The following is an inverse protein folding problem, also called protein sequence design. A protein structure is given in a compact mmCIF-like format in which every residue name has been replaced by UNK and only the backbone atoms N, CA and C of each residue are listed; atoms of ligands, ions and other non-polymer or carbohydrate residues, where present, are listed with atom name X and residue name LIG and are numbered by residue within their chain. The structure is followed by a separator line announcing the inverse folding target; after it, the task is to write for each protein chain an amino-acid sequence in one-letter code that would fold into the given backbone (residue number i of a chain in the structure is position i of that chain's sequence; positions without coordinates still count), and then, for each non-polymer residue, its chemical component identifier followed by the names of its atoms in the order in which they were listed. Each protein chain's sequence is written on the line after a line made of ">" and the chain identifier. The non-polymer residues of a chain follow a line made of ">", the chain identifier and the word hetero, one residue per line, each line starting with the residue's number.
data_IF_440748819087
#
_entry.id   IF_440748819087
#
_cell.length_a   1.000
_cell.length_b   1.000
_cell.length_c   1.000
_cell.angle_alpha   90.00
_cell.angle_beta   90.00
_cell.angle_gamma   90.00
#
_symmetry.space_group_name_H-M   'P 1'
#
loop_
_entity.id
_entity.type
_entity.pdbx_description
1 polymer ?
#
# COMPACT_ATOMS: atom_id res chain seq x y z
N UNK A 1 10.87 -3.12 13.35
CA UNK A 1 10.63 -2.38 12.25
C UNK A 1 10.32 -4.12 11.13
N UNK A 2 9.28 -4.04 11.23
CA UNK A 2 9.19 -5.52 9.78
C UNK A 2 8.74 -4.67 8.66
N UNK A 3 9.79 -5.62 7.65
CA UNK A 3 9.57 -4.77 6.09
C UNK A 3 8.61 -6.01 5.13
N UNK A 4 8.03 -6.12 4.18
CA UNK A 4 7.96 -7.44 3.23
C UNK A 4 8.52 -6.64 1.97
N UNK A 5 9.01 -7.29 1.46
CA UNK A 5 10.02 -6.75 0.21
C UNK A 5 9.07 -7.61 -0.98
N UNK A 6 8.86 -6.99 -1.97
CA UNK A 6 8.17 -8.13 -2.98
C UNK A 6 8.51 -7.68 -4.16
N UNK A 7 9.11 -8.34 -5.74
CA UNK A 7 9.40 -7.62 -6.57
C UNK A 7 8.61 -6.88 -6.98
N UNK A 8 7.50 -8.25 -7.49
CA UNK A 8 6.16 -7.97 -8.34
C UNK A 8 4.64 -8.24 -7.45
N UNK A 9 3.58 -6.66 -7.61
CA UNK A 9 2.90 -6.50 -6.58
C UNK A 9 2.87 -7.63 -4.96
N UNK A 10 2.28 -7.92 -5.10
CA UNK A 10 2.22 -8.77 -3.33
C UNK A 10 3.31 -10.53 -3.30
N UNK A 11 4.02 -10.30 -4.49
CA UNK A 11 4.75 -11.37 -4.78
C UNK A 11 3.97 -13.12 -4.53
N UNK A 12 5.19 -14.25 -4.49
CA UNK A 12 4.27 -15.28 -4.50
C UNK A 12 4.32 -15.83 -2.76
N UNK A 13 5.05 -14.98 -1.49
CA UNK A 13 5.22 -15.34 -0.39
C UNK A 13 3.91 -14.50 0.81
N UNK A 14 2.61 -14.34 0.43
CA UNK A 14 1.55 -14.07 0.79
C UNK A 14 1.03 -14.72 2.02
N UNK A 15 1.51 -15.83 1.65
CA UNK A 15 1.73 -16.52 3.19
C UNK A 15 2.29 -15.85 4.49
N UNK A 16 3.48 -15.45 4.05
CA UNK A 16 4.47 -14.45 4.94
C UNK A 16 3.80 -13.57 5.37
N UNK A 17 3.25 -12.60 4.13
CA UNK A 17 2.54 -11.27 4.44
C UNK A 17 1.62 -11.47 5.39
N UNK A 18 0.76 -12.49 5.17
CA UNK A 18 -0.52 -13.03 6.47
C UNK A 18 -0.35 -12.89 7.89
N UNK A 19 1.15 -13.94 7.71
CA UNK A 19 1.83 -13.89 9.24
C UNK A 19 2.59 -13.35 9.76
N UNK A 20 2.79 -11.33 9.27
CA UNK A 20 3.40 -10.75 9.70
C UNK A 20 2.38 -9.62 10.00
N UNK A 21 1.19 -9.47 9.59
CA UNK A 21 0.28 -8.51 9.59
C UNK A 21 -0.85 -9.63 10.30
N UNK A 22 -1.27 -9.26 11.66
CA UNK A 22 -2.75 -10.20 11.82
C UNK A 22 -3.65 -9.27 11.47
N UNK A 23 -4.32 -10.28 10.68
CA UNK A 23 -6.05 -10.14 10.24
C UNK A 23 -6.89 -8.82 10.35
N UNK A 24 -6.63 -8.24 11.73
CA UNK A 24 -7.82 -7.41 12.51
C UNK A 24 -7.18 -6.03 12.04
N UNK A 25 -6.14 -5.49 11.30
CA UNK A 25 -5.35 -4.50 11.37
C UNK A 25 -6.01 -3.74 9.95
N UNK A 26 -6.11 -2.66 9.88
CA UNK A 26 -6.18 -1.61 8.83
C UNK A 26 -4.67 -1.23 8.06
N UNK A 27 -5.00 -1.84 6.75
CA UNK A 27 -3.93 -1.60 6.17
C UNK A 27 -4.11 0.06 4.93
N UNK A 28 -2.98 0.83 4.79
CA UNK A 28 -3.08 2.01 4.02
C UNK A 28 -2.29 1.16 2.81
N UNK A 29 -3.38 1.33 1.43
CA UNK A 29 -2.74 1.16 -0.21
C UNK A 29 -2.34 2.43 -0.22
N UNK A 30 -1.33 2.54 -0.50
CA UNK A 30 -0.70 3.71 -1.27
C UNK A 30 0.15 3.51 -2.65
N UNK A 31 -0.47 4.19 -3.80
CA UNK A 31 0.20 4.35 -4.93
C UNK A 31 0.77 5.80 -5.75
N UNK A 32 1.34 6.27 -4.53
CA UNK A 32 1.40 7.77 -4.87
C UNK A 32 3.00 7.56 -5.87
N UNK A 33 3.47 6.70 -5.63
CA UNK A 33 4.84 6.40 -6.56
C UNK A 33 4.44 6.28 -7.80
N UNK A 34 3.39 5.84 -8.66
CA UNK A 34 3.00 5.74 -10.04
C UNK A 34 2.66 6.82 -10.12
N UNK A 35 2.41 8.49 -9.71
CA UNK A 35 1.86 9.50 -9.87
C UNK A 35 2.83 10.00 -11.05
N UNK A 36 3.86 9.51 -11.93
CA UNK A 36 4.24 10.00 -13.00
C UNK A 36 3.30 10.53 -14.15
N UNK A 37 4.04 11.47 -14.96
CA UNK A 37 3.54 12.26 -15.58
C UNK A 37 3.42 11.25 -16.91
N UNK A 38 1.98 10.94 -17.72
CA UNK A 38 2.03 10.03 -18.64
C UNK A 38 1.58 8.72 -18.25
N UNK A 39 1.23 8.80 -17.12
CA UNK A 39 0.46 7.73 -16.55
C UNK A 39 -1.42 7.54 -16.93
N UNK A 40 -2.17 6.36 -17.65
CA UNK A 40 -2.98 6.45 -17.26
C UNK A 40 -3.65 6.48 -16.28
N UNK A 41 -4.70 7.48 -15.67
CA UNK A 41 -5.46 7.80 -14.53
C UNK A 41 -6.31 6.63 -14.80
N UNK A 42 -7.14 6.09 -15.50
CA UNK A 42 -8.52 5.13 -15.99
C UNK A 42 -7.22 4.46 -15.16
N UNK A 43 -6.43 3.83 -15.84
CA UNK A 43 -5.64 2.69 -15.38
C UNK A 43 -5.07 2.68 -14.20
N UNK A 44 -4.75 3.49 -13.37
CA UNK A 44 -4.68 3.45 -12.19
C UNK A 44 -5.11 3.36 -11.16
N UNK A 45 -6.41 3.84 -11.19
CA UNK A 45 -7.98 3.70 -10.92
C UNK A 45 -8.29 2.60 -10.54
N UNK A 46 -8.03 1.41 -11.69
CA UNK A 46 -8.47 0.11 -11.82
C UNK A 46 -7.61 -0.82 -11.15
N UNK A 47 -5.97 -0.35 -11.25
CA UNK A 47 -5.36 -1.17 -10.91
C UNK A 47 -5.38 -1.07 -9.10
N UNK A 48 -5.23 0.35 -8.51
CA UNK A 48 -5.64 0.41 -7.23
C UNK A 48 -6.47 -0.33 -6.75
N UNK A 49 -7.76 -0.13 -7.14
CA UNK A 49 -8.77 -1.41 -7.03
C UNK A 49 -9.25 -2.41 -6.70
N UNK A 50 -8.31 -3.24 -7.83
CA UNK A 50 -8.15 -4.65 -8.10
C UNK A 50 -6.84 -4.87 -6.84
N UNK A 51 -6.12 -4.06 -6.52
CA UNK A 51 -5.08 -4.22 -5.23
C UNK A 51 -5.82 -4.29 -4.19
N UNK A 52 -6.54 -3.38 -3.79
CA UNK A 52 -7.43 -3.39 -2.71
C UNK A 52 -8.08 -4.66 -2.08
N UNK A 53 -8.94 -4.82 -3.33
CA UNK A 53 -9.69 -6.04 -3.55
C UNK A 53 -9.00 -7.20 -3.28
N UNK A 54 -7.59 -7.11 -3.97
CA UNK A 54 -6.69 -8.64 -3.44
C UNK A 54 -6.61 -8.46 -1.33
N UNK A 55 -6.02 -7.53 -1.30
CA UNK A 55 -5.85 -7.23 0.22
C UNK A 55 -6.70 -8.00 0.92
N UNK A 56 -7.77 -7.14 0.80
CA UNK A 56 -9.38 -7.96 1.09
C UNK A 56 -9.69 -9.25 1.01
N UNK A 57 -9.47 -9.66 0.29
CA UNK A 57 -9.66 -10.74 0.09
C UNK A 57 -8.49 -12.18 0.47
N UNK A 58 -7.09 -11.57 0.92
CA UNK A 58 -6.21 -11.89 1.51
C UNK A 58 -6.44 -12.23 3.13
N UNK A 59 -7.71 -11.36 3.70
CA UNK A 59 -8.55 -10.74 4.91
C UNK A 59 -7.66 -9.64 5.70
N UNK A 60 -7.33 -8.62 5.08
CA UNK A 60 -6.53 -7.37 5.37
C UNK A 60 -8.02 -6.40 5.35
N UNK A 61 -7.72 -5.10 6.03
CA UNK A 61 -8.83 -4.30 6.08
C UNK A 61 -8.17 -3.18 5.32
N UNK A 62 -8.08 -3.36 3.67
CA UNK A 62 -7.12 -2.24 3.23
C UNK A 62 -8.20 -1.34 2.47
N UNK A 63 -7.77 0.06 2.64
CA UNK A 63 -8.78 1.53 2.09
C UNK A 63 -7.15 1.78 1.43
N UNK A 64 -7.41 2.73 0.12
CA UNK A 64 -6.66 4.13 -0.44
C UNK A 64 -6.31 4.93 0.50
N UNK A 65 -4.91 5.25 0.24
CA UNK A 65 -4.98 6.81 1.02
C UNK A 65 -3.85 7.48 -0.03
N UNK A 66 -4.41 8.24 -0.36
CA UNK A 66 -3.72 9.27 -0.74
C UNK A 66 -2.46 10.44 0.06
N UNK A 67 -1.38 10.66 -0.37
CA UNK A 67 -0.29 11.52 0.45
C UNK A 67 -0.49 12.49 0.25
N UNK A 68 -1.20 13.43 -0.87
CA UNK A 68 -1.63 14.19 -1.30
C UNK A 68 -2.33 14.76 -0.34
N UNK A 69 -3.18 14.69 -0.12
CA UNK A 69 -4.12 15.10 0.93
C UNK A 69 -3.45 15.78 2.33
N UNK A 70 -2.03 14.77 2.92
CA UNK A 70 -1.36 15.03 3.65
C UNK A 70 -0.12 15.84 3.44
N UNK A 71 0.40 16.67 1.78
CA UNK A 71 1.31 17.73 1.76
C UNK A 71 1.46 18.52 2.76
N UNK A 72 2.66 19.24 3.39
CA UNK A 72 2.31 19.93 4.32
C UNK A 72 1.82 19.56 5.82
N UNK A 73 1.11 18.51 5.98
CA UNK A 73 0.59 18.16 7.10
C UNK A 73 1.14 16.50 7.78
N UNK A 74 1.98 16.70 7.94
CA UNK A 74 2.97 15.39 8.58
C UNK A 74 2.58 15.47 9.50
N UNK A 75 2.41 15.99 10.91
CA UNK A 75 1.51 15.75 12.01
C UNK A 75 0.16 15.10 12.05
N UNK A 76 -0.98 15.42 10.58
CA UNK A 76 -1.81 15.24 10.99
C UNK A 76 -1.61 13.66 10.17
N UNK A 77 -0.52 12.93 9.35
CA UNK A 77 -0.20 11.70 8.79
C UNK A 77 -0.01 10.74 9.83
N UNK A 78 0.69 11.52 10.61
CA UNK A 78 1.48 10.82 12.11
C UNK A 78 0.58 10.47 13.15
N UNK A 79 -0.83 11.12 13.29
CA UNK A 79 -1.78 11.09 13.82
C UNK A 79 -2.98 10.19 13.57
N UNK A 80 -3.19 9.61 12.43
CA UNK A 80 -3.87 9.07 11.35
C UNK A 80 -3.57 7.69 11.91
N UNK A 81 -4.88 7.56 12.75
CA UNK A 81 -4.55 6.44 13.81
C UNK A 81 -5.58 5.32 12.70
N UNK A 82 -5.81 5.66 11.45
CA UNK A 82 -6.31 5.06 10.57
C UNK A 82 -6.00 3.74 10.27
N UNK A 83 -4.65 3.61 10.18
CA UNK A 83 -3.93 2.90 9.68
C UNK A 83 -2.91 2.39 10.39
N UNK A 84 -2.38 1.08 10.81
CA UNK A 84 -1.26 0.75 11.71
C UNK A 84 -0.40 -0.17 10.99
N UNK A 85 -0.18 -0.47 9.51
CA UNK A 85 0.25 -0.24 8.95
C UNK A 85 -0.03 -0.24 7.15
N UNK A 86 0.88 0.05 6.24
CA UNK A 86 1.22 0.91 5.54
C UNK A 86 1.62 0.12 4.27
N UNK A 87 1.00 -0.35 3.14
CA UNK A 87 1.21 -0.76 2.03
C UNK A 87 1.80 0.22 0.87
N UNK A 88 3.20 0.20 0.51
CA UNK A 88 3.27 1.25 -0.27
C UNK A 88 3.90 0.81 -1.76
N UNK A 89 3.14 0.82 -2.83
CA UNK A 89 3.38 0.22 -3.75
C UNK A 89 4.25 1.15 -4.81
N UNK A 90 5.44 0.81 -4.76
CA UNK A 90 7.02 1.32 -5.23
C UNK A 90 6.89 0.59 -6.91
N UNK A 91 6.43 1.49 -8.40
CA UNK A 91 6.61 0.76 -9.53
C UNK A 91 7.77 1.65 -9.79
N UNK A 92 9.29 1.24 -9.47
CA UNK A 92 10.28 1.51 -10.14
C UNK A 92 10.47 0.26 -11.64
N UNK A 93 10.29 1.14 -12.45
CA UNK A 93 10.51 0.31 -13.60
C UNK A 93 10.79 -1.32 -13.78
N UNK A 94 9.74 -1.99 -14.16
CA UNK A 94 9.35 -3.39 -13.81
C UNK A 94 10.01 -4.18 -12.75
N UNK A 95 10.23 -3.81 -11.80
CA UNK A 95 11.19 -5.05 -10.45
C UNK A 95 10.72 -4.93 -9.07
N UNK A 96 10.31 -4.08 -8.31
CA UNK A 96 10.19 -3.77 -6.51
C UNK A 96 8.73 -3.16 -6.09
N UNK A 97 7.93 -3.64 -5.46
CA UNK A 97 7.02 -3.32 -4.86
C UNK A 97 7.50 -2.91 -3.09
N UNK A 98 7.31 -1.95 -2.58
CA UNK A 98 8.06 -2.19 -1.18
C UNK A 98 6.57 -2.07 0.43
N UNK A 99 6.63 -2.48 0.72
CA UNK A 99 5.89 -2.71 2.35
C UNK A 99 6.48 -1.81 3.53
N UNK A 100 6.03 -0.39 3.99
CA UNK A 100 6.36 0.39 4.61
C UNK A 100 5.63 0.81 6.08
N UNK A 101 6.45 -0.06 7.20
CA UNK A 101 5.71 0.43 8.57
C UNK A 101 6.26 1.78 8.38
N UNK A 102 5.27 2.60 9.31
CA UNK A 102 5.71 3.76 10.37
C UNK A 102 4.84 3.35 11.78
N UNK A 103 5.49 3.20 12.42
CA UNK A 103 5.20 3.20 14.00
C UNK A 103 5.17 4.58 14.31
#
# INVERSE_FOLDING_TARGET
>A
MHFYLSSYNFGNEVTQLKAMIPATNKIAYIDNAKDYKGFDEALRIKLRDEHIQQLNQFGFDAEYLDLKDYFDKKPELRTNTKFIYNIVQFCLFDFICYIWTIL
#
